data_IF_744648252087
#
_entry.id   IF_744648252087
#
_cell.length_a   1.000
_cell.length_b   1.000
_cell.length_c   1.000
_cell.angle_alpha   90.00
_cell.angle_beta   90.00
_cell.angle_gamma   90.00
#
_symmetry.space_group_name_H-M   'P 1'
#
loop_
_entity.id
_entity.type
_entity.pdbx_description
1 polymer ?
#
# COMPACT_ATOMS: atom_id res chain seq x y z
N UNK A 1 14.70 0.03 18.39
CA UNK A 1 13.43 0.58 18.64
C UNK A 1 13.48 2.30 18.91
N UNK A 2 13.69 2.38 20.16
CA UNK A 2 13.49 3.60 20.87
C UNK A 2 14.91 4.57 20.28
N UNK A 3 15.92 4.05 20.16
CA UNK A 3 17.11 4.91 20.10
C UNK A 3 16.69 5.59 18.32
N UNK A 4 16.13 4.51 17.58
CA UNK A 4 15.59 4.87 16.45
C UNK A 4 14.49 6.35 16.23
N UNK A 5 13.43 5.97 17.01
CA UNK A 5 12.31 6.60 17.32
C UNK A 5 12.92 8.08 17.93
N UNK A 6 13.60 8.04 18.73
CA UNK A 6 14.53 9.74 19.24
C UNK A 6 15.23 10.57 18.08
N UNK A 7 15.79 9.59 17.68
CA UNK A 7 16.49 9.99 16.82
C UNK A 7 15.62 11.24 15.39
N UNK A 8 14.98 10.28 15.23
CA UNK A 8 13.59 10.66 14.39
C UNK A 8 13.38 12.36 14.53
N UNK A 9 12.40 11.97 15.96
CA UNK A 9 11.63 12.57 16.13
C UNK A 9 12.84 13.88 16.60
N UNK A 10 13.90 14.33 16.74
CA UNK A 10 15.19 15.04 16.76
C UNK A 10 14.79 15.85 15.56
N UNK A 11 15.54 14.56 14.76
CA UNK A 11 15.80 15.36 12.98
C UNK A 11 14.74 16.21 12.59
N UNK A 12 13.34 15.24 12.78
CA UNK A 12 11.83 16.23 12.30
C UNK A 12 11.71 17.62 13.47
N UNK A 13 12.22 17.70 14.41
CA UNK A 13 12.44 19.12 15.12
C UNK A 13 12.96 20.40 14.20
N UNK A 14 14.28 19.69 14.03
CA UNK A 14 15.35 20.37 13.24
C UNK A 14 15.30 20.83 11.89
N UNK A 15 14.18 19.85 11.51
CA UNK A 15 13.88 20.18 9.51
C UNK A 15 13.28 21.31 9.62
N UNK A 16 13.38 22.29 8.83
CA UNK A 16 13.59 23.57 8.05
C UNK A 16 12.62 23.39 6.97
N UNK A 17 13.14 22.55 5.64
CA UNK A 17 12.40 22.58 4.74
C UNK A 17 11.11 22.40 4.29
N UNK A 18 10.35 23.75 4.05
CA UNK A 18 8.98 23.72 3.86
C UNK A 18 8.25 22.64 2.69
N UNK A 19 8.71 22.03 2.00
CA UNK A 19 8.07 20.58 1.34
C UNK A 19 9.36 19.21 1.07
N UNK A 20 9.03 18.15 1.09
CA UNK A 20 9.67 16.74 1.39
C UNK A 20 9.48 16.04 -0.13
N UNK A 21 10.46 16.05 -0.74
CA UNK A 21 10.35 15.27 -2.10
C UNK A 21 10.40 13.71 -1.78
N UNK A 22 11.32 12.96 -0.69
CA UNK A 22 10.79 11.98 0.56
C UNK A 22 10.49 12.00 1.47
N UNK A 23 10.02 10.96 2.12
CA UNK A 23 9.66 10.36 3.59
C UNK A 23 9.72 9.23 3.94
N UNK A 24 10.53 8.46 3.79
CA UNK A 24 11.20 7.16 4.37
C UNK A 24 11.16 6.82 5.53
N UNK A 25 10.30 5.68 6.04
CA UNK A 25 10.60 5.14 7.29
C UNK A 25 10.64 3.45 6.98
N UNK A 26 12.34 3.06 6.75
CA UNK A 26 13.02 2.18 6.83
C UNK A 26 12.93 1.53 7.80
N UNK A 27 12.51 1.03 8.98
CA UNK A 27 13.18 0.20 10.19
C UNK A 27 12.37 -0.74 10.95
N UNK A 28 12.44 -1.53 11.27
CA UNK A 28 11.58 -2.33 12.20
C UNK A 28 11.14 -1.97 13.32
N UNK A 29 9.92 -1.14 13.18
CA UNK A 29 8.56 -0.33 13.97
C UNK A 29 7.46 -1.79 14.01
N UNK A 30 6.78 -1.46 15.05
CA UNK A 30 5.30 -2.05 14.83
C UNK A 30 4.50 -1.31 15.82
N UNK A 31 3.22 -1.63 15.86
CA UNK A 31 2.00 -1.23 16.84
C UNK A 31 2.34 -0.44 18.27
N UNK A 32 3.78 -0.69 18.60
CA UNK A 32 4.00 -0.32 19.87
C UNK A 32 4.60 1.37 19.32
N UNK A 33 4.70 1.60 18.36
CA UNK A 33 5.36 2.37 17.24
C UNK A 33 4.52 3.43 17.07
N UNK A 34 3.29 3.29 17.18
CA UNK A 34 1.65 3.73 16.40
C UNK A 34 1.76 5.30 16.40
N UNK A 35 1.65 5.92 17.78
CA UNK A 35 1.45 7.61 17.79
C UNK A 35 2.85 7.93 17.25
N UNK A 36 4.13 7.64 17.61
CA UNK A 36 5.04 8.22 16.79
C UNK A 36 5.45 8.43 15.15
N UNK A 37 4.93 7.13 14.79
CA UNK A 37 4.35 7.37 13.44
C UNK A 37 2.91 8.09 12.60
N UNK A 38 2.39 7.88 13.73
CA UNK A 38 1.20 8.56 13.21
C UNK A 38 1.67 10.52 13.19
N UNK A 39 2.74 10.83 14.25
CA UNK A 39 2.85 12.14 13.91
C UNK A 39 4.15 12.23 12.39
N UNK A 40 4.87 11.23 12.67
CA UNK A 40 5.22 11.39 11.36
C UNK A 40 4.91 11.30 10.20
N UNK A 41 4.16 10.22 9.90
CA UNK A 41 3.12 10.67 8.55
C UNK A 41 2.17 12.65 8.54
N UNK A 42 2.05 12.90 10.07
CA UNK A 42 1.65 14.38 9.67
C UNK A 42 2.02 15.34 9.49
N UNK A 43 3.57 15.19 10.07
CA UNK A 43 4.66 16.13 9.56
C UNK A 43 4.95 16.25 8.21
N UNK A 44 5.04 14.47 7.02
CA UNK A 44 5.11 14.40 5.84
C UNK A 44 4.43 15.07 5.27
N UNK A 45 2.91 14.95 5.75
CA UNK A 45 1.79 15.19 4.80
C UNK A 45 1.65 16.90 4.85
N UNK A 46 1.82 17.34 6.14
CA UNK A 46 2.27 18.89 5.81
C UNK A 46 2.93 19.35 5.33
N UNK A 47 3.81 19.05 4.86
CA UNK A 47 4.86 19.47 3.87
C UNK A 47 4.94 18.69 2.40
N UNK A 48 3.83 18.30 1.91
CA UNK A 48 3.10 17.60 0.69
C UNK A 48 4.41 16.87 0.30
N UNK A 49 4.44 15.97 0.96
CA UNK A 49 5.56 14.61 0.55
C UNK A 49 5.29 14.37 -0.75
N UNK A 50 6.53 14.24 -1.62
CA UNK A 50 5.95 13.63 -2.98
C UNK A 50 6.29 11.98 -2.80
N UNK A 51 7.26 11.41 -2.13
CA UNK A 51 7.49 9.86 -2.46
C UNK A 51 7.20 9.66 -0.11
N UNK A 52 6.06 9.01 -0.17
CA UNK A 52 5.84 8.30 0.92
C UNK A 52 6.32 6.75 1.34
N UNK A 53 7.25 6.32 2.46
CA UNK A 53 7.68 5.19 2.10
C UNK A 53 7.53 4.47 3.76
N UNK A 54 6.88 3.35 4.31
CA UNK A 54 6.83 2.75 5.30
C UNK A 54 7.15 1.71 4.63
N UNK A 55 8.58 1.50 4.94
CA UNK A 55 9.01 -0.55 5.21
C UNK A 55 9.08 -0.69 6.33
N UNK A 56 8.18 -1.27 7.06
CA UNK A 56 8.37 -1.79 8.35
C UNK A 56 8.14 -3.14 8.66
N UNK A 57 9.21 -4.25 7.84
CA UNK A 57 9.19 -5.33 8.07
C UNK A 57 10.00 -5.64 8.97
N UNK A 58 9.75 -6.74 9.46
CA UNK A 58 10.79 -7.26 10.60
C UNK A 58 12.17 -7.48 10.39
N UNK A 59 13.08 -7.20 10.92
CA UNK A 59 14.42 -7.38 9.83
C UNK A 59 14.98 -6.57 8.96
N UNK A 60 14.00 -5.90 8.81
CA UNK A 60 14.18 -5.36 7.09
C UNK A 60 13.36 -6.64 5.99
N UNK A 61 13.25 -7.93 6.17
CA UNK A 61 13.11 -8.39 5.09
C UNK A 61 12.10 -9.16 5.26
N UNK A 62 11.48 -9.62 7.04
CA UNK A 62 9.83 -10.41 7.21
C UNK A 62 9.22 -9.45 7.28
N UNK A 63 7.60 -10.38 6.87
CA UNK A 63 6.75 -9.67 7.26
C UNK A 63 6.53 -9.77 9.01
N UNK A 64 5.58 -8.88 9.65
CA UNK A 64 5.15 -9.30 10.66
C UNK A 64 3.85 -9.84 10.88
N UNK A 65 4.12 -10.58 12.00
CA UNK A 65 2.46 -11.15 12.66
C UNK A 65 1.86 -10.18 12.79
N UNK A 66 0.77 -10.41 12.44
CA UNK A 66 -0.49 -9.24 11.95
C UNK A 66 -1.05 -8.65 13.58
N UNK A 67 -1.18 -8.97 14.10
CA UNK A 67 -1.16 -8.24 15.88
C UNK A 67 0.27 -7.53 16.36
N UNK A 68 1.10 -7.34 15.41
CA UNK A 68 2.48 -6.16 15.49
C UNK A 68 1.90 -5.19 14.38
N UNK A 69 1.66 -5.08 12.86
CA UNK A 69 1.82 -4.45 12.43
C UNK A 69 1.48 -3.02 12.99
N UNK A 70 1.54 -2.38 12.66
CA UNK A 70 1.10 -0.84 12.93
C UNK A 70 -0.20 -0.83 11.86
N UNK A 71 -0.84 0.24 12.50
CA UNK A 71 -2.19 0.64 11.51
C UNK A 71 -2.18 1.95 11.48
N UNK A 72 -2.39 1.78 9.92
CA UNK A 72 -2.43 3.35 9.20
C UNK A 72 -3.51 4.15 9.93
N UNK A 73 -3.54 5.57 10.41
CA UNK A 73 -4.56 6.42 10.77
C UNK A 73 -5.86 6.86 9.74
N UNK A 74 -6.31 5.87 9.81
CA UNK A 74 -7.52 6.77 8.48
C UNK A 74 -8.00 7.78 9.14
N UNK A 75 -7.83 8.11 10.11
CA UNK A 75 -8.48 9.65 10.79
C UNK A 75 -7.67 11.12 10.63
N UNK A 76 -6.16 10.63 9.26
CA UNK A 76 -5.49 11.32 9.28
C UNK A 76 -6.06 12.06 7.54
N UNK A 77 -7.22 11.46 7.00
CA UNK A 77 -7.67 11.16 5.96
C UNK A 77 -9.48 11.57 5.72
N UNK A 78 -9.72 11.92 7.17
CA UNK A 78 -11.40 11.71 7.53
C UNK A 78 -12.17 10.65 7.12
N UNK A 79 -11.81 9.77 7.19
CA UNK A 79 -12.46 8.24 6.53
C UNK A 79 -13.41 8.07 7.38
N UNK A 80 -12.82 8.58 9.17
CA UNK A 80 -13.96 7.84 10.02
C UNK A 80 -15.40 8.23 10.21
N UNK A 81 -15.51 9.18 9.16
CA UNK A 81 -17.02 10.17 9.86
C UNK A 81 -17.73 8.91 9.04
N UNK A 82 -17.97 7.95 8.05
CA UNK A 82 -18.27 7.55 6.94
C UNK A 82 -19.03 5.98 7.93
N UNK A 83 -18.08 5.44 9.10
CA UNK A 83 -18.95 4.62 9.71
C UNK A 83 -19.47 5.27 11.22
N UNK A 84 -21.03 4.91 11.19
CA UNK A 84 -21.76 5.29 12.00
C UNK A 84 -21.40 5.17 13.70
N UNK A 85 -20.02 5.17 14.45
CA UNK A 85 -20.23 5.54 15.30
C UNK A 85 -19.12 6.70 16.31
N UNK A 86 -19.45 7.49 16.60
CA UNK A 86 -19.04 8.55 17.52
C UNK A 86 -18.60 7.90 18.94
N UNK A 87 -17.35 7.45 18.67
CA UNK A 87 -16.33 7.47 20.19
C UNK A 87 -16.49 9.01 20.55
N UNK A 88 -16.92 8.79 22.06
CA UNK A 88 -16.57 10.21 22.58
C UNK A 88 -14.91 10.63 23.15
N UNK A 89 -14.53 9.70 23.12
CA UNK A 89 -13.28 9.76 23.54
C UNK A 89 -11.90 10.12 23.02
N UNK A 90 -11.43 10.59 21.89
CA UNK A 90 -10.22 10.77 21.49
C UNK A 90 -9.78 12.35 21.14
N UNK A 91 -9.63 13.16 22.11
CA UNK A 91 -9.31 14.74 22.18
C UNK A 91 -8.00 15.10 20.98
N UNK A 92 -7.91 14.31 20.04
CA UNK A 92 -6.84 14.50 19.08
C UNK A 92 -7.63 14.82 17.41
N UNK A 93 -9.01 15.82 17.64
CA UNK A 93 -8.76 16.47 16.80
C UNK A 93 -7.90 17.25 15.62
N UNK A 94 -7.13 16.13 14.57
CA UNK A 94 -6.16 16.43 14.00
C UNK A 94 -7.32 17.50 12.89
N UNK A 95 -6.61 18.29 12.40
CA UNK A 95 -7.49 19.52 11.51
C UNK A 95 -7.46 18.07 9.93
N UNK A 96 -8.12 17.95 9.26
CA UNK A 96 -8.13 17.16 8.25
C UNK A 96 -7.14 17.61 6.85
N UNK A 97 -6.13 16.94 6.74
CA UNK A 97 -4.83 17.44 5.99
C UNK A 97 -5.32 17.17 4.59
N UNK A 98 -6.90 17.37 4.44
CA UNK A 98 -7.00 16.53 3.08
C UNK A 98 -6.65 17.59 1.82
N UNK A 99 -6.17 18.74 2.04
CA UNK A 99 -5.50 19.47 0.58
C UNK A 99 -3.93 18.86 0.64
N UNK A 100 -3.55 18.22 1.37
CA UNK A 100 -1.85 18.05 1.40
C UNK A 100 -1.26 16.92 0.77
N UNK A 101 -2.25 15.79 0.79
CA UNK A 101 -2.54 14.73 -0.09
C UNK A 101 -1.67 15.09 -1.52
N UNK A 102 -2.00 16.12 -2.27
CA UNK A 102 -2.20 16.59 -3.51
C UNK A 102 -0.51 16.54 -4.45
N UNK A 103 0.49 16.29 -3.69
CA UNK A 103 1.80 16.27 -3.78
C UNK A 103 1.82 14.34 -4.31
N UNK A 104 1.31 13.89 -3.24
CA UNK A 104 2.20 12.33 -3.25
C UNK A 104 1.98 11.73 -5.19
N UNK A 105 3.21 11.39 -4.97
CA UNK A 105 3.35 10.54 -6.38
C UNK A 105 3.17 9.25 -6.44
N UNK A 106 4.59 8.81 -5.03
CA UNK A 106 4.87 7.65 -4.88
C UNK A 106 4.39 6.87 -3.28
N UNK A 107 2.99 5.99 -3.22
CA UNK A 107 3.29 5.59 -1.72
C UNK A 107 3.37 4.26 -1.56
N UNK A 108 4.66 3.58 -1.00
CA UNK A 108 5.34 2.67 -0.65
C UNK A 108 4.97 2.36 0.85
N UNK A 109 3.91 0.91 1.44
CA UNK A 109 3.59 0.58 2.26
C UNK A 109 4.34 -0.69 2.52
N UNK A 110 4.82 -1.28 3.13
CA UNK A 110 5.32 -2.61 3.68
C UNK A 110 4.92 -3.01 5.56
N UNK A 111 4.63 -4.28 5.77
CA UNK A 111 3.60 -4.54 6.83
C UNK A 111 3.11 -3.42 7.45
N UNK A 112 2.19 -2.76 6.95
CA UNK A 112 1.11 -1.93 7.34
C UNK A 112 -0.44 -2.17 7.18
N UNK A 113 -0.89 -2.11 8.45
CA UNK A 113 -2.10 -2.63 8.10
C UNK A 113 -2.81 -1.20 7.74
N UNK A 114 -3.58 -1.39 6.13
CA UNK A 114 -4.15 -0.70 5.90
C UNK A 114 -5.51 -1.53 4.92
N UNK A 115 -6.65 -0.60 4.76
CA UNK A 115 -7.83 -0.71 4.09
C UNK A 115 -7.94 -0.64 3.17
N UNK A 116 -9.04 -1.12 1.85
CA UNK A 116 -9.29 -1.05 0.67
C UNK A 116 -9.37 0.98 0.50
N UNK A 117 -10.27 1.21 1.50
CA UNK A 117 -11.02 2.62 1.54
C UNK A 117 -9.88 3.74 1.58
N UNK A 118 -8.52 3.45 2.63
CA UNK A 118 -7.64 3.99 2.64
C UNK A 118 -7.08 4.58 1.59
N UNK A 119 -6.49 3.13 0.45
CA UNK A 119 -5.70 3.23 -0.67
C UNK A 119 -6.60 4.04 -1.72
N UNK A 120 -8.00 3.64 -2.26
CA UNK A 120 -8.97 4.20 -2.51
C UNK A 120 -8.86 5.50 -2.62
N UNK A 121 -8.97 5.83 -0.95
CA UNK A 121 -8.51 7.83 -1.00
C UNK A 121 -7.34 7.98 -1.66
N UNK A 122 -6.42 7.67 -1.72
CA UNK A 122 -4.99 8.18 -2.24
C UNK A 122 -5.09 8.10 -3.90
N UNK A 123 -5.94 7.11 -4.03
CA UNK A 123 -5.84 6.73 -6.14
C UNK A 123 -6.92 7.99 -6.75
N UNK A 124 -8.12 8.64 -5.21
CA UNK A 124 -9.02 9.38 -6.20
C UNK A 124 -8.70 10.77 -5.46
N UNK A 125 -8.11 11.02 -4.72
CA UNK A 125 -7.65 12.47 -3.95
C UNK A 125 -6.07 13.03 -4.54
N UNK A 126 -5.16 12.18 -4.93
CA UNK A 126 -3.75 12.43 -4.93
C UNK A 126 -3.64 12.36 -6.79
N UNK A 127 -3.88 13.82 -7.20
CA UNK A 127 -3.91 13.63 -8.77
C UNK A 127 -2.75 13.50 -9.54
N UNK A 128 -1.38 13.48 -8.77
CA UNK A 128 0.17 12.90 -9.43
C UNK A 128 0.58 11.40 -9.10
N UNK A 129 -0.15 10.47 -8.07
CA UNK A 129 -0.24 9.31 -7.81
C UNK A 129 0.49 8.62 -8.87
N UNK A 130 1.74 8.43 -9.45
CA UNK A 130 2.14 7.62 -10.58
C UNK A 130 2.80 6.05 -9.97
N UNK A 131 2.71 5.58 -8.81
CA UNK A 131 3.45 4.14 -8.78
C UNK A 131 2.98 4.35 -6.63
N UNK A 132 2.02 3.23 -6.56
CA UNK A 132 1.35 2.27 -5.27
C UNK A 132 1.81 1.33 -5.19
N UNK A 133 2.69 0.67 -3.93
CA UNK A 133 3.20 -0.67 -3.55
C UNK A 133 2.42 -1.04 -2.43
N UNK A 134 1.81 -1.77 -1.84
CA UNK A 134 1.52 -2.43 -0.67
C UNK A 134 1.95 -4.18 -0.95
N UNK A 135 2.86 -4.22 0.37
CA UNK A 135 3.19 -5.75 0.67
C UNK A 135 2.74 -5.71 2.32
N UNK A 136 2.06 -7.26 2.30
CA UNK A 136 1.92 -7.42 4.01
C UNK A 136 0.63 -6.70 4.48
N UNK A 137 -0.50 -6.56 3.81
CA UNK A 137 -0.89 -5.64 4.84
C UNK A 137 -2.64 -6.78 4.75
N UNK A 138 -2.20 -7.00 6.09
CA UNK A 138 -3.35 -8.27 6.34
C UNK A 138 -5.14 -7.52 6.26
N UNK A 139 -5.06 -6.16 7.08
CA UNK A 139 -6.66 -5.81 6.34
C UNK A 139 -7.25 -5.44 5.26
N UNK A 140 -6.32 -5.63 4.39
CA UNK A 140 -6.52 -5.25 2.73
C UNK A 140 -7.81 -6.48 2.67
N UNK A 141 -9.14 -6.71 1.86
CA UNK A 141 -9.51 -7.15 1.88
C UNK A 141 -10.27 -6.98 0.09
N UNK A 142 -10.82 -5.75 0.40
CA UNK A 142 -10.71 -5.64 -1.72
C UNK A 142 -9.69 -4.28 -2.09
N UNK A 143 -9.57 -3.87 -2.57
CA UNK A 143 -9.00 -2.93 -3.40
C UNK A 143 -10.01 -2.65 -4.96
N UNK A 144 -10.34 -1.42 -5.68
CA UNK A 144 -10.95 -1.09 -6.43
C UNK A 144 -9.93 -0.03 -7.11
N UNK A 145 -9.26 -0.35 -8.47
CA UNK A 145 -8.50 0.67 -9.27
C UNK A 145 -9.14 1.00 -10.31
N UNK A 146 -10.13 1.73 -9.77
CA UNK A 146 -11.13 2.76 -11.71
C UNK A 146 -10.90 4.02 -11.64
N UNK A 147 -10.74 4.14 -12.88
CA UNK A 147 -10.75 5.46 -13.53
C UNK A 147 -9.76 5.82 -14.58
N UNK A 148 -10.35 6.56 -15.56
CA UNK A 148 -8.88 6.79 -16.58
C UNK A 148 -8.32 8.09 -16.18
N UNK A 149 -8.89 8.59 -15.70
CA UNK A 149 -7.91 10.44 -14.89
C UNK A 149 -7.07 9.70 -14.05
N UNK A 150 -6.62 8.39 -13.58
CA UNK A 150 -5.86 7.81 -12.59
C UNK A 150 -4.26 8.09 -13.12
N UNK A 151 -3.48 8.50 -12.34
CA UNK A 151 -1.93 8.53 -13.16
C UNK A 151 -1.13 7.89 -12.92
N UNK A 152 -1.65 6.31 -12.14
CA UNK A 152 -1.42 5.45 -12.02
C UNK A 152 -0.52 4.55 -12.71
N UNK A 153 0.40 4.55 -12.87
CA UNK A 153 1.57 3.23 -14.02
C UNK A 153 2.01 1.96 -13.67
N UNK A 154 2.06 2.72 -12.24
CA UNK A 154 3.22 1.13 -11.46
C UNK A 154 1.65 0.54 -10.01
N UNK A 155 1.47 -0.61 -9.94
CA UNK A 155 0.55 -0.98 -9.02
C UNK A 155 0.82 -2.22 -8.58
N UNK A 156 1.62 -2.92 -6.89
CA UNK A 156 2.08 -3.58 -6.77
C UNK A 156 1.43 -3.99 -5.48
N UNK A 157 0.39 -5.69 -5.31
CA UNK A 157 0.26 -5.61 -4.11
C UNK A 157 0.75 -6.94 -4.05
N UNK A 158 1.45 -6.89 -3.01
CA UNK A 158 1.69 -8.17 -2.37
C UNK A 158 1.73 -8.68 -1.21
N UNK A 159 1.35 -10.08 -0.79
CA UNK A 159 1.65 -10.83 0.48
C UNK A 159 0.37 -10.23 1.32
N UNK A 160 -0.55 -10.24 0.59
CA UNK A 160 -2.04 -9.45 1.51
C UNK A 160 -2.87 -10.66 1.64
N UNK A 161 -2.90 -11.53 3.03
CA UNK A 161 -3.09 -12.85 2.86
C UNK A 161 -5.10 -12.77 2.94
N UNK A 162 -5.52 -11.34 3.30
CA UNK A 162 -6.76 -11.82 3.52
C UNK A 162 -7.40 -10.83 2.14
N UNK A 163 -6.76 -10.42 1.30
CA UNK A 163 -7.27 -9.85 0.08
C UNK A 163 -8.10 -11.07 -0.77
N UNK A 164 -9.32 -10.61 -1.04
CA UNK A 164 -10.29 -11.14 -1.41
C UNK A 164 -11.08 -10.87 -2.90
N UNK A 165 -10.58 -9.30 -2.98
CA UNK A 165 -11.12 -8.91 -4.03
C UNK A 165 -10.09 -7.96 -4.85
N UNK A 166 -9.45 -7.71 -5.85
CA UNK A 166 -8.37 -7.48 -6.82
C UNK A 166 -9.17 -6.38 -8.38
N UNK A 167 -9.93 -5.18 -8.37
CA UNK A 167 -10.66 -4.84 -9.52
C UNK A 167 -9.91 -3.86 -10.30
N UNK A 168 -9.28 -3.81 -11.18
CA UNK A 168 -8.58 -2.88 -11.93
C UNK A 168 -9.58 -2.55 -13.33
N UNK A 169 -9.84 -1.39 -13.33
CA UNK A 169 -10.84 -0.73 -14.53
C UNK A 169 -10.50 0.29 -14.96
N UNK A 170 -10.81 0.39 -16.66
CA UNK A 170 -10.49 1.27 -17.26
C UNK A 170 -9.39 2.73 -16.82
N UNK A 171 -8.87 1.44 -16.46
CA UNK A 171 -7.01 2.42 -16.18
C UNK A 171 -6.04 2.68 -17.14
N UNK A 172 -5.02 3.73 -17.10
CA UNK A 172 -4.05 3.75 -18.31
C UNK A 172 -2.71 2.92 -17.29
N UNK A 173 -3.04 2.31 -16.68
CA UNK A 173 -1.52 1.49 -15.50
C UNK A 173 -0.80 0.80 -16.69
N UNK A 174 0.70 1.15 -16.63
CA UNK A 174 1.65 0.18 -17.30
C UNK A 174 1.57 -0.98 -16.90
N UNK A 175 2.39 -1.26 -15.20
CA UNK A 175 2.89 -2.37 -14.99
C UNK A 175 1.91 -3.03 -13.32
N UNK A 176 1.95 -3.89 -13.50
CA UNK A 176 1.15 -4.94 -12.53
C UNK A 176 1.52 -5.81 -11.64
N UNK A 177 2.16 -6.32 -10.19
CA UNK A 177 1.90 -7.13 -9.84
C UNK A 177 1.54 -7.23 -8.55
N UNK A 178 1.49 -8.77 -8.40
CA UNK A 178 0.44 -9.16 -7.53
C UNK A 178 0.79 -10.59 -6.97
N UNK A 179 0.42 -10.90 -5.84
CA UNK A 179 0.31 -11.98 -4.94
C UNK A 179 -0.92 -12.79 -5.22
N UNK A 180 -1.85 -11.78 -5.53
CA UNK A 180 -3.29 -12.45 -5.46
C UNK A 180 -3.96 -12.50 -7.27
N UNK A 181 -3.04 -13.32 -8.11
CA UNK A 181 -3.48 -13.54 -9.52
C UNK A 181 -4.84 -13.99 -9.68
N UNK A 182 -5.60 -14.99 -9.19
CA UNK A 182 -6.52 -15.77 -9.13
C UNK A 182 -7.79 -15.24 -8.51
N UNK A 183 -7.48 -13.64 -7.84
CA UNK A 183 -8.45 -13.09 -7.21
C UNK A 183 -8.48 -11.67 -7.90
N UNK A 184 -7.94 -11.22 -9.27
CA UNK A 184 -7.33 -10.20 -10.07
C UNK A 184 -8.53 -10.08 -10.98
N UNK A 185 -9.27 -8.75 -11.07
CA UNK A 185 -10.34 -8.91 -12.52
C UNK A 185 -9.56 -7.41 -13.07
N UNK A 186 -9.79 -7.36 -14.28
CA UNK A 186 -9.11 -6.53 -15.30
C UNK A 186 -9.82 -6.18 -16.30
N UNK A 187 -10.19 -5.28 -16.56
CA UNK A 187 -10.94 -4.60 -17.78
C UNK A 187 -10.89 -3.02 -18.48
N UNK A 188 -10.40 -3.04 -19.19
CA UNK A 188 -10.84 -2.31 -20.43
C UNK A 188 -9.39 -1.41 -19.22
N UNK A 189 -7.89 -2.22 -19.42
CA UNK A 189 -6.39 -1.24 -18.67
C UNK A 189 -5.98 -1.79 -20.75
N UNK A 190 -5.75 -0.45 -21.71
CA UNK A 190 -5.16 -0.17 -22.58
C UNK A 190 -3.68 -0.66 -22.64
N UNK A 191 -3.14 0.15 -21.48
CA UNK A 191 -1.89 0.42 -21.83
C UNK A 191 -0.76 -0.60 -20.76
N UNK A 192 -1.43 -1.92 -20.17
CA UNK A 192 -0.87 -2.83 -19.55
C UNK A 192 0.11 -3.76 -19.89
N UNK A 193 1.45 -3.31 -19.95
CA UNK A 193 2.83 -4.29 -20.48
C UNK A 193 3.40 -5.29 -20.06
N UNK A 194 3.22 -5.45 -18.47
CA UNK A 194 4.11 -5.83 -17.85
C UNK A 194 2.69 -6.19 -16.42
N UNK A 195 2.73 -7.85 -16.38
CA UNK A 195 2.21 -8.48 -15.73
C UNK A 195 2.65 -9.32 -14.68
N UNK A 196 3.18 -9.30 -13.45
CA UNK A 196 4.01 -10.04 -12.86
C UNK A 196 2.86 -10.79 -11.56
N UNK A 197 2.98 -12.23 -11.23
CA UNK A 197 2.16 -13.06 -10.35
C UNK A 197 3.10 -13.49 -9.71
N UNK A 198 3.08 -13.50 -8.02
CA UNK A 198 3.51 -14.28 -7.32
C UNK A 198 3.02 -15.12 -6.58
N UNK A 199 3.52 -16.14 -6.24
CA UNK A 199 2.53 -17.00 -5.45
C UNK A 199 1.02 -17.76 -5.90
N UNK A 200 1.74 -18.76 -7.34
CA UNK A 200 0.80 -18.98 -8.55
C UNK A 200 0.68 -20.71 -7.65
N UNK A 201 0.47 -20.88 -5.78
CA UNK A 201 0.12 -22.04 -5.91
C UNK A 201 -1.06 -22.71 -6.63
N UNK A 202 -1.55 -22.27 -7.36
CA UNK A 202 -2.86 -22.76 -8.10
C UNK A 202 -2.44 -22.90 -9.82
N UNK A 203 -3.47 -23.38 -10.52
CA UNK A 203 -3.33 -23.92 -11.51
C UNK A 203 -3.32 -22.85 -12.42
N UNK A 204 -2.21 -23.06 -13.58
CA UNK A 204 -1.91 -21.95 -14.50
C UNK A 204 -2.97 -21.19 -14.94
N UNK A 205 -4.17 -21.76 -15.63
CA UNK A 205 -5.44 -21.48 -15.52
C UNK A 205 -6.37 -20.52 -15.02
N UNK A 206 -6.19 -20.48 -13.56
CA UNK A 206 -6.53 -19.29 -12.47
C UNK A 206 -5.75 -18.16 -13.06
N UNK A 207 -4.41 -18.23 -13.67
CA UNK A 207 -3.71 -17.16 -13.79
C UNK A 207 -3.99 -16.17 -15.19
N UNK A 208 -4.08 -17.31 -16.31
CA UNK A 208 -3.87 -17.11 -17.71
C UNK A 208 -5.66 -16.28 -17.69
N UNK A 209 -6.34 -16.59 -16.82
CA UNK A 209 -7.82 -16.19 -17.31
C UNK A 209 -8.04 -14.34 -17.20
N UNK A 210 -7.77 -13.79 -15.78
CA UNK A 210 -7.57 -12.66 -15.06
C UNK A 210 -6.43 -11.69 -16.44
N UNK A 211 -5.88 -12.58 -16.61
CA UNK A 211 -4.78 -11.22 -17.73
C UNK A 211 -5.54 -11.96 -19.53
N UNK A 212 -5.87 -12.98 -19.71
CA UNK A 212 -6.67 -12.39 -20.92
C UNK A 212 -6.97 -11.91 -21.93
N UNK A 213 -7.48 -10.88 -21.42
CA UNK A 213 -8.37 -9.64 -21.66
C UNK A 213 -7.16 -8.66 -22.49
N UNK A 214 -5.74 -9.07 -21.45
CA UNK A 214 -4.23 -8.15 -21.99
C UNK A 214 -3.26 -8.74 -22.71
N UNK A 215 -3.85 -9.60 -23.23
CA UNK A 215 -2.40 -10.80 -24.01
C UNK A 215 -2.45 -10.34 -25.39
N UNK A 216 -3.05 -9.37 -25.63
CA UNK A 216 -2.39 -8.49 -27.30
C UNK A 216 -2.15 -7.76 -27.03
N UNK A 217 -1.66 -6.84 -25.97
CA UNK A 217 -0.91 -5.92 -25.93
C UNK A 217 0.66 -6.10 -24.46
N UNK A 218 0.15 -7.14 -24.10
CA UNK A 218 1.57 -7.59 -23.19
C UNK A 218 2.53 -8.17 -23.72
N UNK A 219 3.33 -7.09 -23.11
CA UNK A 219 5.12 -7.61 -23.61
C UNK A 219 6.26 -8.45 -22.59
N UNK A 220 5.53 -8.19 -21.24
CA UNK A 220 6.13 -9.14 -20.17
C UNK A 220 5.09 -9.56 -19.39
N UNK A 221 5.03 -11.07 -19.03
CA UNK A 221 4.66 -11.97 -17.87
C UNK A 221 5.14 -12.83 -17.26
N UNK A 222 5.34 -12.38 -16.04
CA UNK A 222 6.23 -12.89 -15.58
C UNK A 222 5.47 -13.81 -13.84
N UNK A 223 5.52 -15.58 -14.05
CA UNK A 223 4.30 -15.87 -13.25
C UNK A 223 5.02 -16.48 -12.64
N UNK A 224 6.00 -16.65 -11.39
CA UNK A 224 6.26 -16.66 -10.27
C UNK A 224 5.76 -17.97 -8.90
N UNK A 225 5.77 -19.62 -9.38
CA UNK A 225 5.12 -20.34 -8.48
C UNK A 225 6.02 -20.46 -7.33
N UNK A 226 6.03 -20.12 -5.83
CA UNK A 226 6.02 -20.17 -5.16
C UNK A 226 6.20 -22.07 -4.19
N UNK A 227 6.47 -22.93 -4.66
CA UNK A 227 6.88 -24.02 -4.77
C UNK A 227 7.10 -24.25 -3.14
N UNK A 228 6.28 -24.43 -2.17
CA UNK A 228 6.73 -24.06 -1.16
C UNK A 228 7.47 -25.53 -0.88
N UNK A 229 8.88 -25.39 -0.36
CA UNK A 229 9.55 -26.67 0.11
C UNK A 229 8.98 -27.15 1.16
N UNK A 230 7.93 -28.01 1.04
CA UNK A 230 7.57 -28.87 2.16
C UNK A 230 8.74 -29.84 3.04
N UNK A 231 9.31 -28.88 3.79
CA UNK A 231 10.26 -30.09 4.66
C UNK A 231 9.62 -30.65 5.14
N UNK A 232 9.51 -31.93 4.55
CA UNK A 232 9.62 -33.41 4.83
C UNK A 232 10.41 -33.02 6.84
N UNK A 233 9.48 -33.25 7.65
CA UNK A 233 10.18 -33.51 8.96
C UNK A 233 9.68 -34.61 9.02
N UNK A 234 10.36 -35.77 9.08
CA UNK A 234 10.60 -37.26 9.51
C UNK A 234 10.89 -37.04 10.97
N UNK A 235 9.75 -37.51 11.09
CA UNK A 235 9.85 -38.91 12.95
C UNK A 235 10.08 -39.69 12.72
#
# INVERSE_FOLDING_TARGET
MKKYVRWVNHTLQRCKAQRLDQFRVCFDLNKFAQHEIDKWLEFAFARQVQRLELDLLKGGENLRLFDYCYTFPAQLLDLNHYAGQPHPNNVNKFPPLRNNFNSVKVLLLKSVKVTGNVLEFFLHNCPFLEEMVVRGAATLVNLEVVGPSLKLKHLGIWSCPDLESLKIRDTNLVTLGTSAGHKLLLSNVPMLIEVDIMDATRILDDILAPVSCVFSQLKVLKVTANLGLVSEQKF
#
